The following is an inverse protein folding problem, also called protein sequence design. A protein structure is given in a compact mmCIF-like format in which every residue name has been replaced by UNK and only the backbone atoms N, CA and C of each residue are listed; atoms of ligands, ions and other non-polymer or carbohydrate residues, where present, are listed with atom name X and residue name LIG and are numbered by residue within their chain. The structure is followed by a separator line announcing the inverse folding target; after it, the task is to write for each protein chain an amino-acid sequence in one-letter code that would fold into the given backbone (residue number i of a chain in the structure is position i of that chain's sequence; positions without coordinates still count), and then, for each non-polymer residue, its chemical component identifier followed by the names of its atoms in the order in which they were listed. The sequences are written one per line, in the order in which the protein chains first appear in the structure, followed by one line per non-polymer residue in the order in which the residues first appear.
data_IF_769833460635
#
_entry.id   IF_769833460635
#
_cell.length_a   1.000
_cell.length_b   1.000
_cell.length_c   1.000
_cell.angle_alpha   90.00
_cell.angle_beta   90.00
_cell.angle_gamma   90.00
#
_symmetry.space_group_name_H-M   'P 1'
#
loop_
_entity.id
_entity.type
_entity.pdbx_description
1 polymer ?
#
# COMPACT_ATOMS: atom_id res chain seq x y z
N UNK A 1 -16.15 -1.85 -14.23
CA UNK A 1 -14.98 -1.82 -14.92
C UNK A 1 -13.83 -0.76 -14.05
N UNK A 2 -12.67 -1.46 -13.28
CA UNK A 2 -11.95 -0.66 -12.27
C UNK A 2 -10.67 0.52 -13.66
N UNK A 3 -10.23 1.44 -13.24
CA UNK A 3 -9.27 2.23 -13.95
C UNK A 3 -7.52 1.90 -13.57
N UNK A 4 -6.52 1.53 -13.97
CA UNK A 4 -5.44 1.27 -13.57
C UNK A 4 -4.29 2.44 -14.27
N UNK A 5 -3.12 2.26 -13.62
CA UNK A 5 -2.44 3.08 -14.09
C UNK A 5 -1.18 1.79 -14.63
N UNK A 6 -0.79 2.19 -15.99
CA UNK A 6 0.52 1.01 -15.96
C UNK A 6 2.11 1.60 -16.03
N UNK A 7 2.69 1.15 -15.38
CA UNK A 7 4.34 1.64 -15.12
C UNK A 7 5.00 0.33 -15.47
N UNK A 8 5.75 0.93 -16.14
CA UNK A 8 6.93 -0.06 -17.23
C UNK A 8 8.34 0.36 -16.54
N UNK A 9 9.57 -0.79 -16.53
CA UNK A 9 10.53 -0.49 -15.67
C UNK A 9 11.23 -0.44 -17.15
N UNK A 10 12.64 -0.33 -17.37
CA UNK A 10 13.27 -0.35 -18.43
C UNK A 10 14.20 -1.58 -18.83
N UNK A 11 13.92 -2.34 -17.45
CA UNK A 11 14.26 -3.79 -17.94
C UNK A 11 12.92 -4.41 -18.13
N UNK A 12 12.21 -4.45 -18.74
CA UNK A 12 10.68 -4.92 -19.18
C UNK A 12 9.73 -5.48 -18.38
N UNK A 13 10.29 -5.54 -16.69
CA UNK A 13 8.82 -5.39 -15.76
C UNK A 13 7.57 -4.45 -15.88
N UNK A 14 6.45 -5.33 -16.17
CA UNK A 14 5.15 -4.11 -15.86
C UNK A 14 4.82 -4.23 -14.82
N UNK A 15 4.14 -3.07 -14.04
CA UNK A 15 3.19 -3.03 -13.25
C UNK A 15 1.81 -2.70 -13.39
N UNK A 16 0.83 -2.90 -13.17
CA UNK A 16 -0.39 -2.12 -12.81
C UNK A 16 -0.68 -2.09 -11.65
N UNK A 17 -1.72 -0.53 -11.43
CA UNK A 17 -1.63 0.42 -10.12
C UNK A 17 -3.15 0.72 -10.14
N UNK A 18 -4.01 0.06 -9.58
CA UNK A 18 -5.24 0.08 -9.46
C UNK A 18 -5.71 1.83 -8.98
N UNK A 19 -6.81 2.62 -9.64
CA UNK A 19 -6.64 3.45 -9.05
C UNK A 19 -7.63 3.53 -7.73
N UNK A 20 -7.50 4.64 -7.15
CA UNK A 20 -8.51 4.71 -5.80
C UNK A 20 -8.36 4.16 -4.56
N UNK A 21 -9.76 2.61 -4.16
CA UNK A 21 -9.18 2.18 -2.64
C UNK A 21 -8.60 0.92 -3.23
N UNK A 22 -8.03 0.61 -2.35
CA UNK A 22 -6.80 -0.77 -2.18
C UNK A 22 -7.67 -1.17 -0.79
N UNK A 23 -8.21 -2.42 -1.00
CA UNK A 23 -8.37 -3.41 -0.32
C UNK A 23 -7.69 -4.33 0.97
N UNK A 24 -6.13 -4.83 -0.12
CA UNK A 24 -5.08 -5.11 0.47
C UNK A 24 -4.30 -4.15 1.49
N UNK A 25 -4.32 -3.13 1.25
CA UNK A 25 -3.81 -2.25 1.54
C UNK A 25 -4.40 -1.86 3.56
N UNK A 26 -5.86 -1.62 2.92
CA UNK A 26 -6.80 -1.59 4.41
C UNK A 26 -6.42 -2.73 5.04
N UNK A 27 -6.51 -3.91 4.95
CA UNK A 27 -6.74 -5.25 5.63
C UNK A 27 -5.63 -5.34 6.29
N UNK A 28 -4.28 -5.29 5.24
CA UNK A 28 -2.75 -6.56 5.49
C UNK A 28 -1.52 -4.66 5.48
N UNK A 29 -2.12 -3.55 5.74
CA UNK A 29 -1.10 -2.28 6.06
C UNK A 29 0.06 -2.53 5.93
N UNK A 30 0.88 -3.13 7.16
CA UNK A 30 2.10 -3.14 7.49
C UNK A 30 2.97 -4.36 6.62
N UNK A 31 1.96 -5.58 6.00
CA UNK A 31 2.37 -6.51 5.42
C UNK A 31 2.62 -6.34 3.62
N UNK A 32 0.81 -5.67 3.40
CA UNK A 32 0.52 -5.23 2.00
C UNK A 32 2.51 -4.10 1.33
N UNK A 33 2.46 -3.24 2.58
CA UNK A 33 3.93 -2.34 2.15
C UNK A 33 4.83 -2.76 2.32
N UNK A 34 5.28 -3.51 3.11
CA UNK A 34 6.42 -4.77 2.77
C UNK A 34 6.81 -5.67 1.46
N UNK A 35 5.38 -5.99 1.46
CA UNK A 35 4.99 -7.20 0.03
C UNK A 35 5.40 -6.10 -1.12
N UNK A 36 4.64 -4.80 -1.01
CA UNK A 36 5.02 -3.75 -2.21
C UNK A 36 6.37 -2.74 -2.51
N UNK A 37 7.62 -3.48 -1.58
CA UNK A 37 8.60 -2.99 -1.53
C UNK A 37 8.58 -1.47 -1.14
N UNK A 38 7.64 -0.96 -0.21
CA UNK A 38 7.63 0.19 0.34
C UNK A 38 8.45 0.29 2.16
N UNK A 39 9.16 -0.14 2.23
CA UNK A 39 9.56 -1.16 3.31
C UNK A 39 9.71 -0.13 4.63
N UNK A 40 10.23 1.31 4.05
CA UNK A 40 9.88 2.25 4.84
C UNK A 40 8.99 2.41 5.78
N UNK A 41 8.00 2.61 5.06
CA UNK A 41 6.19 2.75 5.58
C UNK A 41 5.88 1.67 6.34
N UNK A 42 6.62 0.36 6.09
CA UNK A 42 6.12 -1.24 6.47
C UNK A 42 6.68 -0.88 7.84
N UNK A 43 8.09 -0.56 7.82
CA UNK A 43 8.63 -0.69 9.22
C UNK A 43 8.30 0.14 9.92
N UNK A 44 8.09 1.85 9.55
CA UNK A 44 7.68 2.71 10.26
C UNK A 44 6.11 2.81 11.16
N UNK A 45 5.38 1.74 10.39
CA UNK A 45 4.53 1.69 11.09
C UNK A 45 3.95 0.41 11.75
N UNK A 46 4.87 -0.87 11.32
CA UNK A 46 5.55 -1.78 12.56
C UNK A 46 5.79 -1.42 13.79
N UNK A 47 6.80 -0.60 13.97
CA UNK A 47 7.20 -0.26 15.28
C UNK A 47 6.50 0.84 15.51
N UNK A 48 5.58 1.74 15.47
CA UNK A 48 4.81 2.74 16.04
C UNK A 48 3.56 1.72 16.61
N UNK A 49 3.25 0.80 16.38
CA UNK A 49 2.62 -0.34 17.14
C UNK A 49 3.22 -1.06 18.19
N UNK A 50 4.25 -1.64 17.96
CA UNK A 50 5.15 -2.05 18.77
C UNK A 50 5.35 -1.40 20.22
N UNK A 51 5.81 0.35 19.98
CA UNK A 51 6.05 1.47 20.86
C UNK A 51 4.81 1.28 21.79
N UNK A 52 3.36 1.95 20.67
CA UNK A 52 2.22 1.84 21.55
C UNK A 52 2.30 0.72 22.66
N UNK A 53 2.39 -0.68 22.05
CA UNK A 53 2.07 -1.74 23.08
C UNK A 53 3.05 -2.15 23.88
N UNK A 54 4.06 -1.60 24.13
CA UNK A 54 5.04 -1.50 25.17
C UNK A 54 4.65 -0.40 26.10
N UNK A 55 4.12 0.70 25.81
CA UNK A 55 3.65 1.99 25.87
C UNK A 55 2.14 1.44 27.23
N UNK A 56 1.13 0.88 26.28
CA UNK A 56 0.19 0.73 27.20
C UNK A 56 0.01 -0.81 27.86
N UNK A 57 1.22 -1.75 28.34
CA UNK A 57 1.73 -2.85 28.79
C UNK A 57 2.27 -2.33 30.11
N UNK A 58 2.48 -0.97 30.08
CA UNK A 58 3.51 -0.53 31.28
C UNK A 58 2.38 0.39 32.07
N UNK A 59 1.40 0.65 31.53
CA UNK A 59 0.75 1.27 31.95
C UNK A 59 -0.68 1.52 32.85
N UNK A 60 -0.95 -0.33 33.05
CA UNK A 60 -1.80 -0.77 33.84
C UNK A 60 -2.84 -0.42 34.01
N UNK A 61 -4.13 -1.30 34.71
CA UNK A 61 -5.31 -0.84 35.22
C UNK A 61 -6.16 0.02 34.16
N UNK A 62 -7.06 1.28 34.39
CA UNK A 62 -7.95 1.97 33.74
C UNK A 62 -7.29 2.82 32.61
N UNK A 63 -5.35 2.94 32.40
CA UNK A 63 -4.54 4.01 31.71
C UNK A 63 -4.30 2.94 31.04
N UNK A 64 -4.20 1.37 31.26
CA UNK A 64 -4.25 0.44 30.20
C UNK A 64 -5.05 0.55 29.00
N UNK A 65 -6.24 0.45 29.52
CA UNK A 65 -7.62 0.41 28.80
C UNK A 65 -7.60 1.43 27.70
N UNK A 66 -7.83 2.24 28.36
CA UNK A 66 -7.96 4.05 27.36
C UNK A 66 -7.07 3.87 26.09
N UNK A 67 -5.60 3.22 26.58
CA UNK A 67 -4.40 3.51 25.52
C UNK A 67 -5.35 2.39 24.06
N UNK A 68 -5.73 1.31 24.78
CA UNK A 68 -5.71 0.16 23.98
C UNK A 68 -7.37 0.49 22.90
N UNK A 69 -7.94 1.11 23.58
CA UNK A 69 -9.16 2.05 22.85
C UNK A 69 -8.68 2.86 22.07
N UNK A 70 -8.02 3.47 22.46
CA UNK A 70 -7.49 4.71 21.95
C UNK A 70 -6.25 4.46 20.32
N UNK A 71 -5.98 2.92 20.50
CA UNK A 71 -5.16 2.78 19.73
C UNK A 71 -5.78 1.79 18.83
N UNK A 72 -6.74 1.13 18.98
CA UNK A 72 -7.61 0.41 18.46
C UNK A 72 -8.61 0.86 17.34
N UNK A 73 -8.95 2.37 17.68
CA UNK A 73 -9.84 3.39 16.92
C UNK A 73 -8.57 4.26 15.81
N UNK A 74 -7.29 4.71 16.37
CA UNK A 74 -6.01 4.99 15.73
C UNK A 74 -5.92 3.51 14.39
N UNK A 75 -5.68 2.82 14.69
CA UNK A 75 -5.76 1.66 14.16
C UNK A 75 -6.49 1.29 12.83
N UNK A 76 -7.93 1.79 12.91
CA UNK A 76 -8.59 1.64 11.97
C UNK A 76 -8.77 2.91 11.20
N UNK A 77 -8.72 4.17 11.53
CA UNK A 77 -8.14 5.47 11.04
C UNK A 77 -7.11 4.91 9.90
N UNK A 78 -6.06 4.14 10.72
CA UNK A 78 -4.57 3.90 9.90
C UNK A 78 -5.19 3.49 9.07
N UNK A 79 -5.60 1.81 8.73
CA UNK A 79 -6.07 1.27 7.64
C UNK A 79 -6.97 1.95 6.73
N UNK A 80 -8.32 2.70 7.13
CA UNK A 80 -8.41 3.54 6.01
C UNK A 80 -7.85 4.17 5.21
N UNK A 81 -6.94 5.02 6.32
CA UNK A 81 -5.66 6.15 4.88
C UNK A 81 -5.02 5.01 4.32
N UNK A 82 -4.55 4.08 4.76
CA UNK A 82 -3.47 2.80 3.72
C UNK A 82 -4.74 2.32 2.85
N UNK A 83 -6.11 2.04 3.17
CA UNK A 83 -7.10 2.07 2.16
C UNK A 83 -7.21 3.41 0.76
N UNK A 84 -7.17 4.51 1.51
CA UNK A 84 -7.33 5.71 0.17
C UNK A 84 -6.42 5.66 -0.33
N UNK A 85 -5.25 5.71 0.14
CA UNK A 85 -3.62 6.19 -0.34
C UNK A 85 -2.99 5.51 -0.38
N UNK A 86 -2.55 4.00 -0.67
CA UNK A 86 -2.12 2.66 -0.47
C UNK A 86 -1.35 2.71 -1.53
N UNK A 87 -2.41 2.71 -2.65
CA UNK A 87 -2.42 2.82 -4.09
C UNK A 87 -1.31 4.20 -4.41
N UNK A 88 -2.03 5.11 -4.48
CA UNK A 88 -0.94 6.47 -4.83
C UNK A 88 0.32 6.01 -3.93
N UNK A 89 0.61 6.16 -2.78
CA UNK A 89 2.11 5.66 -2.11
C UNK A 89 2.84 4.59 -2.96
N UNK A 90 2.34 3.38 -3.83
CA UNK A 90 2.85 2.72 -4.55
C UNK A 90 3.35 3.08 -5.73
N UNK A 91 2.22 4.24 -6.00
CA UNK A 91 2.38 4.82 -7.68
C UNK A 91 4.23 5.82 -7.14
N UNK A 92 3.82 6.18 -6.29
CA UNK A 92 5.18 7.02 -6.35
C UNK A 92 6.73 6.01 -5.85
N UNK A 93 6.35 4.93 -5.13
CA UNK A 93 7.39 3.87 -4.99
C UNK A 93 7.48 3.26 -5.96
N UNK A 94 6.86 3.46 -7.24
CA UNK A 94 7.39 2.82 -8.36
C UNK A 94 8.06 3.53 -9.05
N UNK A 95 7.95 4.93 -9.63
CA UNK A 95 8.79 6.40 -9.59
C UNK A 95 9.73 6.32 -9.20
N UNK A 96 9.80 6.17 -8.14
CA UNK A 96 11.23 6.12 -6.98
C UNK A 96 11.94 4.94 -7.77
N UNK A 97 11.45 4.11 -8.20
CA UNK A 97 12.13 2.68 -8.48
C UNK A 97 12.90 2.72 -9.48
N UNK A 98 12.62 3.51 -10.38
CA UNK A 98 12.56 3.44 -12.12
C UNK A 98 11.91 3.27 -12.57
N UNK A 99 10.60 2.98 -12.31
CA UNK A 99 9.46 2.74 -13.40
C UNK A 99 8.62 4.41 -14.09
N UNK A 100 8.62 3.85 -15.27
CA UNK A 100 7.76 5.15 -15.84
C UNK A 100 6.58 4.82 -16.17
N UNK A 101 5.89 5.96 -15.92
CA UNK A 101 4.32 5.94 -16.78
C UNK A 101 3.94 5.93 -17.99
N UNK A 102 3.21 4.93 -18.35
CA UNK A 102 3.03 4.46 -19.48
C UNK A 102 1.68 4.67 -19.99
N UNK A 103 0.95 4.34 -19.46
CA UNK A 103 -0.95 4.87 -19.65
C UNK A 103 -1.53 4.69 -19.02
N UNK A 104 -3.03 5.50 -18.47
CA UNK A 104 -3.91 4.75 -18.10
C UNK A 104 -5.12 3.43 -19.21
N UNK A 105 -5.61 2.14 -18.20
CA UNK A 105 -6.42 1.36 -19.34
C UNK A 105 -7.36 0.91 -18.47
N UNK A 106 -8.67 1.05 -18.81
CA UNK A 106 -9.91 -0.04 -17.60
C UNK A 106 -9.63 -1.28 -18.00
N UNK A 107 -9.52 -2.11 -17.03
CA UNK A 107 -10.23 -3.75 -16.88
C UNK A 107 -10.82 -4.01 -15.71
N UNK A 108 -10.93 -5.19 -15.64
CA UNK A 108 -11.34 -5.89 -14.11
C UNK A 108 -10.45 -6.14 -13.47
N UNK A 109 -8.99 -6.30 -14.16
CA UNK A 109 -8.40 -7.13 -13.24
C UNK A 109 -6.87 -6.17 -13.54
N UNK A 110 -6.06 -6.29 -12.44
CA UNK A 110 -4.51 -5.99 -13.30
C UNK A 110 -3.63 -6.80 -13.98
N UNK A 111 -4.37 -8.28 -14.26
CA UNK A 111 -3.46 -9.28 -15.24
C UNK A 111 -4.24 -8.34 -16.38
N UNK A 112 -5.19 -8.45 -16.30
CA UNK A 112 -5.89 -7.64 -17.56
C UNK A 112 -5.41 -6.44 -18.38
N UNK A 113 -5.32 -5.48 -17.33
CA UNK A 113 -4.53 -4.56 -17.77
C UNK A 113 -2.88 -4.12 -18.19
N UNK A 114 -2.12 -5.11 -17.38
CA UNK A 114 -1.17 -5.62 -18.25
C UNK A 114 -1.09 -6.17 -19.48
N UNK A 115 -2.18 -7.03 -20.05
CA UNK A 115 -2.06 -7.71 -21.15
C UNK A 115 -2.68 -6.75 -22.11
N UNK A 116 -3.94 -5.72 -21.67
CA UNK A 116 -3.88 -4.19 -22.86
C UNK A 116 -2.81 -3.91 -23.17
N UNK A 117 -1.64 -4.16 -22.21
CA UNK A 117 -0.73 -3.07 -22.35
C UNK A 117 0.25 -3.59 -23.55
N UNK A 118 0.52 -3.64 -24.83
CA UNK A 118 1.35 -4.20 -25.43
C UNK A 118 2.53 -4.12 -25.21
N UNK A 119 3.65 -5.24 -24.96
CA UNK A 119 4.66 -5.15 -24.62
C UNK A 119 5.27 -4.90 -25.73
N UNK A 120 5.66 -3.79 -25.85
CA UNK A 120 6.80 -3.24 -27.16
C UNK A 120 7.46 -4.08 -27.40
N UNK A 121 7.86 -5.27 -27.76
CA UNK A 121 8.71 -5.64 -28.16
C UNK A 121 9.84 -4.83 -29.11
N UNK A 122 11.40 -4.76 -28.13
CA UNK A 122 12.37 -4.17 -28.68
C UNK A 122 12.74 -5.12 -30.17
N UNK A 123 12.69 -4.62 -31.17
CA UNK A 123 12.83 -5.03 -32.64
C UNK A 123 14.85 -4.09 -31.87
#
# INVERSE_FOLDING_TARGET
MKEYKIFQHPQGTIEAVKQGWSWPAFFFGCIWALVKKMTGLGIGVLAAFIVLGAISASAGGDAEQAIDGLTSLGGFVLAIVFGVNGNAWREKNLTARGFAYKTTVQAATPEGATALYPQKSAV
#
